data_IF_423320842618
#
_entry.id   IF_423320842618
#
_cell.length_a   1.000
_cell.length_b   1.000
_cell.length_c   1.000
_cell.angle_alpha   90.00
_cell.angle_beta   90.00
_cell.angle_gamma   90.00
#
_symmetry.space_group_name_H-M   'P 1'
#
loop_
_entity.id
_entity.type
_entity.pdbx_description
1 polymer ?
#
# COMPACT_ATOMS: atom_id res chain seq x y z
N UNK A 1 6.28 7.51 -5.44
CA UNK A 1 5.67 7.13 -6.35
C UNK A 1 4.77 7.72 -7.25
N UNK A 2 4.15 8.77 -6.29
CA UNK A 2 3.09 9.74 -6.45
C UNK A 2 3.36 11.28 -6.73
N UNK A 3 4.57 11.92 -5.91
CA UNK A 3 5.54 12.88 -6.77
C UNK A 3 5.49 13.23 -8.02
N UNK A 4 5.63 11.95 -8.49
CA UNK A 4 6.50 12.41 -9.72
C UNK A 4 6.03 12.37 -10.98
N UNK A 5 4.62 11.67 -11.19
CA UNK A 5 4.02 11.16 -11.86
C UNK A 5 2.89 11.47 -12.07
N UNK A 6 2.19 12.53 -10.51
CA UNK A 6 0.39 12.96 -10.57
C UNK A 6 0.83 14.65 -10.61
N UNK A 7 -0.21 14.78 -11.44
CA UNK A 7 -0.46 16.85 -11.05
C UNK A 7 -2.16 16.24 -10.34
N UNK A 8 -1.92 17.18 -9.47
CA UNK A 8 -3.54 18.04 -8.36
C UNK A 8 -3.03 18.59 -7.76
N UNK A 9 -3.94 18.92 -7.49
CA UNK A 9 -4.17 19.89 -5.86
C UNK A 9 -3.17 19.29 -5.03
N UNK A 10 -2.99 20.39 -3.96
CA UNK A 10 -1.90 19.41 -2.57
C UNK A 10 -2.87 19.02 -1.58
N UNK A 11 -4.51 18.88 -1.90
CA UNK A 11 -5.20 17.76 -0.73
C UNK A 11 -5.42 16.59 -1.64
N UNK A 12 -5.30 16.85 -2.70
CA UNK A 12 -6.05 15.39 -3.82
C UNK A 12 -4.90 14.54 -3.61
N UNK A 13 -3.65 15.42 -3.56
CA UNK A 13 -2.13 14.41 -3.40
C UNK A 13 -1.57 14.45 -1.95
N UNK A 14 -2.21 14.74 -1.21
CA UNK A 14 -2.69 14.43 0.28
C UNK A 14 -3.39 13.21 0.62
N UNK A 15 -4.27 13.41 0.10
CA UNK A 15 -5.27 11.50 -0.22
C UNK A 15 -4.34 10.68 -1.32
N UNK A 16 -3.80 10.92 -2.06
CA UNK A 16 -3.17 9.68 -2.70
C UNK A 16 -1.95 9.16 -2.02
N UNK A 17 -1.23 10.00 -1.54
CA UNK A 17 -0.32 9.81 -0.82
C UNK A 17 -0.21 8.84 0.68
N UNK A 18 -1.31 9.15 1.04
CA UNK A 18 -2.33 8.44 2.16
C UNK A 18 -2.38 7.25 1.82
N UNK A 19 -3.62 6.83 0.78
CA UNK A 19 -4.12 6.21 0.35
C UNK A 19 -2.64 4.89 -0.08
N UNK A 20 -1.42 5.90 -0.78
CA UNK A 20 -0.74 4.93 -1.10
C UNK A 20 0.05 4.07 -0.33
N UNK A 21 0.15 4.95 1.30
CA UNK A 21 0.79 4.78 2.31
C UNK A 21 0.45 3.36 2.69
N UNK A 22 -1.13 3.82 3.35
CA UNK A 22 -2.06 2.52 3.75
C UNK A 22 -1.82 1.05 2.78
N UNK A 23 -2.23 1.47 2.00
CA UNK A 23 -2.03 0.08 0.50
C UNK A 23 -0.37 -0.44 0.47
N UNK A 24 0.31 0.53 0.78
CA UNK A 24 1.80 -0.29 1.04
C UNK A 24 2.11 -0.73 1.70
N UNK A 25 1.76 -0.29 2.94
CA UNK A 25 2.04 -1.02 4.32
C UNK A 25 0.49 -2.14 4.94
N UNK A 26 -0.46 -2.14 4.84
CA UNK A 26 -1.23 -3.35 4.26
C UNK A 26 -0.71 -4.21 3.45
N UNK A 27 -0.61 -4.21 1.83
CA UNK A 27 0.12 -5.42 1.24
C UNK A 27 1.38 -5.87 1.46
N UNK A 28 2.25 -5.18 1.59
CA UNK A 28 3.79 -4.96 1.97
C UNK A 28 4.59 -5.45 3.49
N UNK A 29 3.74 -4.59 4.22
CA UNK A 29 4.17 -5.12 5.84
C UNK A 29 3.61 -6.37 6.47
N UNK A 30 1.80 -6.11 6.22
CA UNK A 30 1.37 -7.19 7.10
C UNK A 30 1.02 -8.20 6.51
N UNK A 31 1.28 -7.95 4.66
CA UNK A 31 1.12 -9.39 3.61
C UNK A 31 2.17 -10.19 4.20
N UNK A 32 3.09 -9.33 3.99
CA UNK A 32 4.59 -10.06 4.14
C UNK A 32 4.36 -11.27 5.64
N UNK A 33 3.41 -10.93 6.39
CA UNK A 33 3.35 -11.79 7.76
C UNK A 33 2.12 -12.73 7.77
N UNK A 34 1.87 -12.76 6.16
CA UNK A 34 0.43 -14.06 5.45
C UNK A 34 1.30 -14.87 5.14
N UNK A 35 2.76 -14.85 4.71
CA UNK A 35 3.32 -15.51 3.98
C UNK A 35 4.38 -16.50 4.68
N UNK A 36 4.05 -17.89 4.56
CA UNK A 36 4.90 -18.55 5.63
C UNK A 36 6.61 -18.72 4.74
N UNK A 37 6.53 -18.33 4.40
CA UNK A 37 7.93 -18.65 2.93
C UNK A 37 8.51 -17.09 3.29
N UNK A 38 7.84 -15.88 3.52
CA UNK A 38 8.74 -14.82 3.61
C UNK A 38 9.53 -14.64 5.37
N UNK A 39 10.36 -13.80 4.73
CA UNK A 39 11.77 -13.45 5.69
C UNK A 39 11.90 -13.13 6.53
N UNK A 40 10.89 -12.41 7.16
CA UNK A 40 9.83 -12.43 8.53
C UNK A 40 9.55 -12.94 9.22
N UNK A 41 8.76 -13.93 9.27
CA UNK A 41 7.95 -15.12 9.19
C UNK A 41 9.68 -16.06 9.88
N UNK A 42 10.37 -16.23 9.46
CA UNK A 42 12.14 -16.61 9.50
C UNK A 42 12.22 -16.52 11.46
N UNK A 43 12.61 -15.04 10.91
CA UNK A 43 12.64 -13.97 11.66
C UNK A 43 12.16 -14.35 12.96
N UNK A 44 11.07 -14.34 13.13
CA UNK A 44 9.66 -14.37 14.35
C UNK A 44 10.25 -15.57 14.97
N UNK A 45 9.95 -16.92 14.01
CA UNK A 45 9.89 -18.32 14.54
C UNK A 45 11.47 -18.31 15.35
N UNK A 46 12.58 -17.89 14.52
CA UNK A 46 14.18 -17.59 15.76
C UNK A 46 14.20 -17.41 16.92
N UNK A 47 13.41 -15.99 16.63
CA UNK A 47 12.98 -15.44 18.44
C UNK A 47 12.45 -16.09 19.34
N UNK A 48 10.99 -16.70 18.50
CA UNK A 48 10.48 -17.89 19.56
C UNK A 48 11.16 -18.84 19.95
N UNK A 49 11.64 -19.80 19.21
CA UNK A 49 12.41 -20.55 19.35
C UNK A 49 13.86 -20.09 20.51
N UNK A 50 13.83 -19.07 20.62
CA UNK A 50 15.68 -18.82 21.53
C UNK A 50 14.89 -18.37 22.45
N UNK A 51 13.55 -17.92 22.79
CA UNK A 51 13.02 -17.51 24.23
C UNK A 51 12.14 -18.29 24.80
N UNK A 52 11.65 -19.51 23.84
CA UNK A 52 11.11 -20.58 24.42
C UNK A 52 11.22 -21.50 23.57
N UNK A 53 12.67 -22.33 24.37
CA UNK A 53 12.66 -23.57 23.07
C UNK A 53 12.58 -24.55 23.26
N UNK A 54 11.71 -24.99 24.44
CA UNK A 54 10.55 -26.29 24.65
C UNK A 54 9.11 -26.24 23.95
N UNK A 55 9.03 -25.39 23.17
CA UNK A 55 7.91 -25.27 22.04
C UNK A 55 8.55 -25.33 20.43
N UNK A 56 8.30 -25.84 19.64
CA UNK A 56 8.76 -25.94 18.44
C UNK A 56 7.95 -25.29 17.61
N UNK A 57 8.10 -24.03 17.16
CA UNK A 57 7.10 -22.96 16.46
C UNK A 57 7.56 -23.13 15.07
N UNK A 58 6.10 -23.03 14.48
CA UNK A 58 6.25 -23.45 12.80
C UNK A 58 5.72 -21.51 12.34
N UNK A 59 6.13 -20.96 10.88
CA UNK A 59 5.24 -20.17 10.58
C UNK A 59 3.90 -19.72 10.87
N UNK A 60 3.40 -21.31 11.02
CA UNK A 60 1.92 -20.97 10.33
C UNK A 60 1.46 -20.70 11.58
N UNK A 61 2.12 -20.92 13.31
CA UNK A 61 1.70 -20.62 14.27
C UNK A 61 1.53 -19.26 14.69
N UNK A 62 2.57 -18.43 13.92
CA UNK A 62 2.53 -17.11 14.34
C UNK A 62 1.33 -16.12 13.43
N UNK A 63 1.62 -17.13 12.26
CA UNK A 63 0.54 -16.20 10.75
C UNK A 63 -1.15 -16.76 11.84
N UNK A 64 -1.20 -17.79 12.18
CA UNK A 64 -3.21 -18.13 12.52
C UNK A 64 -3.31 -17.11 13.45
N UNK A 65 -2.53 -16.69 14.66
CA UNK A 65 -2.39 -15.37 15.16
C UNK A 65 -2.92 -14.16 15.38
N UNK A 66 -2.47 -13.84 13.96
CA UNK A 66 -2.01 -12.95 13.76
C UNK A 66 -3.24 -11.50 12.76
N UNK A 67 -4.37 -12.00 13.89
CA UNK A 67 -5.52 -11.18 13.27
C UNK A 67 -5.29 -9.44 13.19
N UNK A 68 -4.54 -8.66 13.43
CA UNK A 68 -4.12 -7.31 12.53
C UNK A 68 -3.60 -8.06 10.93
N UNK A 69 -2.82 -8.81 10.47
CA UNK A 69 -2.67 -8.71 9.45
C UNK A 69 -3.58 -9.48 8.64
N UNK A 70 -4.67 -10.17 8.88
CA UNK A 70 -5.53 -10.65 8.59
C UNK A 70 -6.66 -9.45 8.48
N UNK A 71 -7.32 -8.50 8.91
CA UNK A 71 -8.02 -7.47 8.94
C UNK A 71 -7.30 -6.55 7.89
N UNK A 72 -6.23 -6.47 8.07
CA UNK A 72 -5.46 -4.90 7.47
C UNK A 72 -5.56 -5.18 5.71
N UNK A 73 -4.80 -6.61 5.58
CA UNK A 73 -4.91 -7.59 4.00
C UNK A 73 -6.39 -7.50 3.63
N UNK A 74 -6.77 -8.02 4.18
CA UNK A 74 -8.88 -8.42 3.42
C UNK A 74 -9.05 -6.84 3.63
N UNK A 75 -9.61 -6.13 4.44
CA UNK A 75 -9.99 -5.13 4.54
C UNK A 75 -9.67 -4.14 3.44
N UNK A 76 -8.39 -3.79 3.05
CA UNK A 76 -7.66 -2.72 2.11
C UNK A 76 -8.45 -3.65 0.43
N UNK A 77 -8.16 -5.14 0.52
CA UNK A 77 -8.52 -6.03 -0.91
C UNK A 77 -9.78 -5.73 -1.25
N UNK A 78 -10.63 -5.72 0.21
CA UNK A 78 -12.16 -5.81 -0.28
C UNK A 78 -12.71 -4.47 -0.77
N UNK A 79 -12.44 -3.55 -0.13
CA UNK A 79 -12.49 -2.13 -0.02
C UNK A 79 -11.71 -1.71 -1.44
N UNK A 80 -11.15 -2.23 -1.84
CA UNK A 80 -10.69 -1.61 -3.01
C UNK A 80 -10.96 -2.40 -4.33
N UNK A 81 -11.38 -3.65 -4.22
CA UNK A 81 -12.02 -4.37 -5.49
C UNK A 81 -13.15 -4.08 -5.60
N UNK A 82 -14.08 -4.02 -3.95
CA UNK A 82 -15.75 -3.94 -4.71
C UNK A 82 -15.58 -2.39 -4.64
N UNK A 83 -14.52 -1.25 -4.56
CA UNK A 83 -15.56 0.27 -4.80
C UNK A 83 -15.90 0.49 -3.38
N UNK A 84 -15.83 -0.14 -2.03
CA UNK A 84 -16.35 0.20 -1.35
C UNK A 84 -15.75 1.17 -0.51
N UNK A 85 -14.38 1.67 -0.83
CA UNK A 85 -13.55 2.76 -0.44
C UNK A 85 -14.00 4.25 -0.72
N UNK A 86 -15.01 4.09 -1.53
CA UNK A 86 -15.75 5.39 -1.98
C UNK A 86 -16.98 6.06 -0.92
N UNK A 87 -17.19 5.01 -0.06
CA UNK A 87 -18.13 5.46 0.96
C UNK A 87 -17.80 5.87 2.34
N UNK A 88 -16.42 5.51 2.25
CA UNK A 88 -15.91 5.95 3.38
C UNK A 88 -14.66 7.43 3.67
N UNK A 89 -15.40 8.58 4.18
CA UNK A 89 -14.78 9.74 4.22
C UNK A 89 -13.18 9.81 4.26
N UNK A 90 -12.34 10.40 3.73
CA UNK A 90 -11.04 10.16 3.35
C UNK A 90 -10.62 8.89 2.64
N UNK A 91 -10.97 7.66 2.92
CA UNK A 91 -10.76 6.92 2.19
C UNK A 91 -10.74 6.84 0.77
N UNK A 92 -12.32 7.67 0.37
CA UNK A 92 -12.11 7.69 -1.50
C UNK A 92 -10.59 8.52 -2.50
N UNK A 93 -10.27 7.68 -2.79
CA UNK A 93 -9.29 7.85 -4.10
C UNK A 93 -9.82 8.56 -4.80
N UNK A 94 -9.23 10.49 -5.54
CA UNK A 94 -9.83 11.28 -6.07
C UNK A 94 -9.31 11.03 -7.21
N UNK A 95 -10.04 10.92 -8.19
CA UNK A 95 -10.04 10.44 -9.52
C UNK A 95 -10.13 11.73 -10.77
N UNK A 96 -10.14 11.43 -11.92
CA UNK A 96 -10.10 12.18 -13.19
C UNK A 96 -11.43 12.62 -13.52
N UNK A 97 -11.40 13.91 -13.34
CA UNK A 97 -10.43 15.30 -14.07
C UNK A 97 -8.97 15.80 -12.68
N UNK A 98 -9.60 15.59 -11.83
CA UNK A 98 -8.74 16.19 -10.32
C UNK A 98 -7.95 16.12 -9.99
N UNK A 99 -7.37 15.04 -10.67
CA UNK A 99 -5.75 14.02 -10.38
C UNK A 99 -5.46 13.82 -12.15
N UNK A 100 -4.53 14.28 -12.40
CA UNK A 100 -3.71 13.73 -14.05
C UNK A 100 -2.60 12.96 -13.83
N UNK A 101 -2.18 11.78 -14.68
CA UNK A 101 -0.98 11.52 -14.68
C UNK A 101 0.08 12.85 -15.30
N UNK A 102 1.48 12.90 -15.20
CA UNK A 102 2.45 13.88 -15.46
C UNK A 102 2.53 13.29 -16.73
N UNK A 103 1.92 13.75 -18.40
CA UNK A 103 2.40 13.35 -19.52
C UNK A 103 3.61 13.19 -19.73
N UNK A 104 4.20 11.79 -20.33
CA UNK A 104 5.73 11.59 -21.33
C UNK A 104 5.36 12.61 -22.24
N UNK A 105 5.77 13.51 -22.42
CA UNK A 105 5.83 14.50 -23.06
C UNK A 105 4.98 15.45 -23.96
N UNK A 106 4.43 16.70 -23.56
CA UNK A 106 3.96 17.31 -24.41
C UNK A 106 4.83 18.07 -24.97
N UNK A 107 5.34 17.77 -26.57
CA UNK A 107 5.89 18.60 -27.32
C UNK A 107 5.79 19.80 -26.98
N UNK A 108 7.25 20.37 -26.69
CA UNK A 108 7.12 21.63 -26.28
C UNK A 108 6.55 22.70 -27.73
N UNK A 109 5.45 23.72 -27.19
CA UNK A 109 4.85 24.22 -28.06
C UNK A 109 6.06 25.38 -29.04
N UNK A 110 6.24 24.69 -30.54
CA UNK A 110 7.26 25.43 -31.16
C UNK A 110 6.99 27.43 -30.96
N UNK A 111 7.65 27.90 -30.11
CA UNK A 111 8.30 29.62 -30.06
C UNK A 111 8.78 30.29 -31.45
N UNK A 112 7.69 30.30 -32.45
CA UNK A 112 8.06 31.14 -33.12
C UNK A 112 8.44 32.27 -32.88
N UNK A 113 10.07 32.32 -33.08
CA UNK A 113 10.21 33.93 -32.97
C UNK A 113 10.97 34.53 -34.45
N UNK A 114 10.24 34.55 -35.18
CA UNK A 114 9.87 35.67 -36.01
C UNK A 114 10.52 37.39 -35.52
N UNK A 115 11.40 38.12 -35.84
CA UNK A 115 12.07 39.20 -35.37
C UNK A 115 13.31 39.51 -35.52
#
# INVERSE_FOLDING_TARGET
MTDENVEASEEDMYKLRLRNSTFSDAMGVFGSQLVPWHCYMGFYVAVCMAVYPLHAFTPFDIMKYNFMAFVAVFSILLLTITGWDRFIPLFKLPSEPQVRLKGKSTPAKTRNVQG
#
